data_IF_034654578013
#
_entry.id   IF_034654578013
#
_cell.length_a   1.000
_cell.length_b   1.000
_cell.length_c   1.000
_cell.angle_alpha   90.00
_cell.angle_beta   90.00
_cell.angle_gamma   90.00
#
_symmetry.space_group_name_H-M   'P 1'
#
loop_
_entity.id
_entity.type
_entity.pdbx_description
1 polymer ?
#
# COMPACT_ATOMS: atom_id res chain seq x y z
N UNK A 1 -25.61 19.49 -23.98
CA UNK A 1 -25.52 18.37 -23.66
C UNK A 1 -25.95 18.27 -21.92
N UNK A 2 -26.72 17.39 -22.02
CA UNK A 2 -27.58 17.15 -20.23
C UNK A 2 -26.17 15.94 -19.82
N UNK A 3 -25.09 16.52 -18.78
CA UNK A 3 -24.53 15.39 -17.86
C UNK A 3 -25.26 14.24 -17.30
N UNK A 4 -25.51 12.99 -17.92
CA UNK A 4 -26.02 12.12 -17.02
C UNK A 4 -25.84 12.30 -15.55
N UNK A 5 -26.95 12.29 -14.56
CA UNK A 5 -27.03 12.35 -13.20
C UNK A 5 -27.12 10.81 -12.90
N UNK A 6 -25.79 10.46 -12.15
CA UNK A 6 -26.17 8.73 -11.59
C UNK A 6 -26.95 9.21 -10.63
N UNK A 7 -27.66 8.67 -10.87
CA UNK A 7 -29.02 8.61 -9.79
C UNK A 7 -28.20 6.82 -8.95
N UNK A 8 -27.05 6.96 -7.97
CA UNK A 8 -27.32 6.06 -6.89
C UNK A 8 -28.36 5.28 -6.28
N UNK A 9 -28.63 4.18 -6.86
CA UNK A 9 -29.72 3.47 -5.92
C UNK A 9 -29.14 2.94 -4.64
N UNK A 10 -29.52 3.46 -3.59
CA UNK A 10 -28.71 2.87 -2.12
C UNK A 10 -29.23 1.73 -2.29
N UNK A 11 -28.47 0.73 -2.92
CA UNK A 11 -28.63 -0.77 -2.60
C UNK A 11 -28.31 -1.17 -1.00
N UNK A 12 -29.34 -1.94 -0.81
CA UNK A 12 -29.17 -2.20 0.91
C UNK A 12 -27.85 -2.20 1.53
N UNK A 13 -27.25 -1.22 2.70
CA UNK A 13 -25.64 -1.85 2.49
C UNK A 13 -25.85 -2.70 3.39
N UNK A 14 -24.68 -3.82 2.96
CA UNK A 14 -24.66 -5.35 3.34
C UNK A 14 -23.77 -5.52 4.80
N UNK A 15 -23.07 -4.27 4.91
CA UNK A 15 -22.17 -3.55 5.95
C UNK A 15 -22.31 -2.51 7.04
N UNK A 16 -22.37 -2.76 7.91
CA UNK A 16 -22.39 -1.42 8.58
C UNK A 16 -21.13 -0.32 8.33
N UNK A 17 -21.47 0.86 9.45
CA UNK A 17 -20.65 1.60 10.08
C UNK A 17 -18.75 0.32 10.88
N UNK A 18 -20.01 -0.25 11.91
CA UNK A 18 -19.47 -1.19 12.72
C UNK A 18 -18.45 -1.57 12.21
N UNK A 19 -19.00 -2.59 10.96
CA UNK A 19 -18.16 -3.54 10.45
C UNK A 19 -16.87 -3.13 9.66
N UNK A 20 -17.03 -1.46 9.34
CA UNK A 20 -16.45 -1.00 8.16
C UNK A 20 -14.76 -0.38 9.12
N UNK A 21 -15.28 0.11 10.03
CA UNK A 21 -14.00 0.37 11.46
C UNK A 21 -13.29 -0.55 11.63
N UNK A 22 -14.36 -2.02 11.73
CA UNK A 22 -13.68 -3.27 12.32
C UNK A 22 -12.48 -3.69 11.27
N UNK A 23 -13.03 -3.82 9.85
CA UNK A 23 -11.83 -3.93 8.68
C UNK A 23 -10.66 -2.99 9.07
N UNK A 24 -11.11 -2.15 8.96
CA UNK A 24 -10.26 -0.53 9.14
C UNK A 24 -9.14 -0.93 9.95
N UNK A 25 -9.36 -1.22 11.24
CA UNK A 25 -9.03 -1.58 12.71
C UNK A 25 -7.81 -2.81 12.28
N UNK A 26 -8.54 -3.85 11.58
CA UNK A 26 -8.25 -5.22 11.51
C UNK A 26 -6.67 -4.91 10.57
N UNK A 27 -6.97 -4.22 9.28
CA UNK A 27 -6.32 -4.26 8.45
C UNK A 27 -5.04 -3.32 8.61
N UNK A 28 -4.94 -1.96 9.59
CA UNK A 28 -3.89 -1.23 10.30
C UNK A 28 -2.89 -2.11 11.19
N UNK A 29 -3.72 -2.81 11.92
CA UNK A 29 -3.22 -4.22 12.65
C UNK A 29 -1.95 -4.89 12.16
N UNK A 30 -2.83 -5.33 10.73
CA UNK A 30 -1.56 -6.52 10.33
C UNK A 30 -0.60 -5.64 9.41
N UNK A 31 -0.70 -4.64 8.48
CA UNK A 31 0.38 -3.83 8.28
C UNK A 31 0.96 -3.21 9.26
N UNK A 32 0.75 -3.04 10.73
CA UNK A 32 1.86 -3.04 11.43
C UNK A 32 2.74 -4.52 11.73
N UNK A 33 1.99 -5.50 11.86
CA UNK A 33 2.68 -6.43 12.24
C UNK A 33 3.47 -7.17 10.93
N UNK A 34 3.03 -6.96 9.70
CA UNK A 34 3.85 -7.45 8.54
C UNK A 34 5.32 -6.46 8.18
N UNK A 35 5.38 -4.95 8.52
CA UNK A 35 6.15 -3.92 8.25
C UNK A 35 7.03 -4.35 9.34
N UNK A 36 6.42 -4.62 10.80
CA UNK A 36 7.97 -5.15 11.80
C UNK A 36 8.17 -6.84 11.12
N UNK A 37 7.78 -7.07 11.02
CA UNK A 37 8.36 -8.58 10.55
C UNK A 37 9.41 -8.27 9.52
N UNK A 38 9.13 -7.88 8.43
CA UNK A 38 9.52 -7.43 7.24
C UNK A 38 10.66 -6.50 7.44
N UNK A 39 10.61 -5.60 8.39
CA UNK A 39 11.87 -4.91 8.87
C UNK A 39 13.17 -5.55 9.07
N UNK A 40 12.86 -6.30 10.33
CA UNK A 40 13.34 -7.08 11.16
C UNK A 40 14.57 -8.08 9.95
N UNK A 41 13.57 -8.61 8.75
CA UNK A 41 13.91 -9.51 7.77
C UNK A 41 14.93 -8.52 6.94
N UNK A 42 15.05 -7.41 6.47
CA UNK A 42 15.65 -6.93 5.56
C UNK A 42 16.74 -6.08 6.27
N UNK A 43 16.19 -5.36 7.09
CA UNK A 43 17.40 -4.54 8.06
C UNK A 43 18.14 -5.48 9.21
N UNK A 44 17.54 -6.09 9.72
CA UNK A 44 18.16 -7.40 11.02
C UNK A 44 18.13 -6.20 12.11
N UNK A 45 19.21 -5.53 12.43
CA UNK A 45 19.46 -4.65 13.72
C UNK A 45 20.28 -3.02 12.74
N UNK A 46 19.67 -3.29 11.33
CA UNK A 46 20.02 -1.83 11.31
C UNK A 46 18.78 -0.66 10.89
N UNK A 47 19.25 0.24 11.68
CA UNK A 47 17.94 1.39 11.92
C UNK A 47 17.40 1.55 10.34
N UNK A 48 18.24 2.11 9.83
CA UNK A 48 17.79 2.59 8.30
C UNK A 48 16.71 1.69 7.19
N UNK A 49 15.88 1.59 8.09
CA UNK A 49 14.37 0.91 6.95
C UNK A 49 14.09 1.33 5.82
N UNK A 50 14.93 2.00 5.06
CA UNK A 50 14.29 2.92 3.60
C UNK A 50 15.86 1.99 2.72
N UNK A 51 17.01 1.82 3.32
CA UNK A 51 18.02 1.56 2.79
C UNK A 51 18.05 0.79 1.26
N UNK A 52 17.59 -0.36 1.46
CA UNK A 52 16.66 -0.69 0.37
C UNK A 52 16.33 0.25 -0.99
N UNK A 53 15.65 0.66 -0.91
CA UNK A 53 15.51 2.08 -2.08
C UNK A 53 15.69 2.83 -2.44
N UNK A 54 17.00 3.53 -1.33
CA UNK A 54 17.85 4.33 -1.43
C UNK A 54 19.35 3.46 -2.62
N UNK A 55 19.52 1.99 -2.03
CA UNK A 55 20.34 1.29 -3.05
C UNK A 55 19.75 0.66 -4.24
N UNK A 56 18.54 0.73 -4.09
CA UNK A 56 18.07 0.43 -5.36
C UNK A 56 17.87 1.75 -6.73
N UNK A 57 17.88 3.31 -5.89
CA UNK A 57 17.74 3.78 -6.59
C UNK A 57 18.64 4.40 -7.19
N UNK A 58 19.89 4.34 -6.46
CA UNK A 58 21.30 4.37 -6.69
C UNK A 58 21.49 3.29 -8.42
N UNK A 59 21.31 2.19 -7.90
CA UNK A 59 21.45 0.93 -8.70
C UNK A 59 20.74 1.19 -10.44
N UNK A 60 19.33 1.90 -10.05
CA UNK A 60 18.32 2.95 -11.38
C UNK A 60 18.65 3.76 -11.59
N UNK A 61 19.78 4.73 -11.00
CA UNK A 61 19.76 5.93 -11.78
C UNK A 61 18.67 6.99 -11.07
N UNK A 62 17.85 6.55 -10.57
CA UNK A 62 16.45 7.20 -10.47
C UNK A 62 16.78 7.87 -8.49
N UNK A 63 15.37 8.24 -8.26
CA UNK A 63 15.03 8.55 -6.67
C UNK A 63 14.60 7.60 -5.81
N UNK A 64 14.74 7.76 -4.64
CA UNK A 64 13.92 6.42 -3.70
C UNK A 64 12.81 6.45 -4.15
N UNK A 65 12.25 7.70 -4.36
CA UNK A 65 10.59 7.31 -4.29
C UNK A 65 9.98 6.59 -5.73
N UNK A 66 11.25 6.92 -6.59
CA UNK A 66 10.48 6.42 -8.06
C UNK A 66 11.12 5.09 -7.90
N UNK A 67 12.09 4.53 -7.23
CA UNK A 67 12.36 3.06 -6.98
C UNK A 67 11.26 2.72 -6.18
N UNK A 68 10.79 2.50 -5.11
CA UNK A 68 9.90 2.62 -4.32
C UNK A 68 8.23 2.02 -5.18
N UNK A 69 8.25 3.11 -6.20
CA UNK A 69 6.81 3.17 -7.17
C UNK A 69 6.79 2.16 -7.81
N UNK A 70 8.02 1.98 -8.31
CA UNK A 70 8.03 0.34 -9.02
C UNK A 70 7.45 -0.34 -8.35
N UNK A 71 8.31 -1.04 -7.43
CA UNK A 71 7.36 -2.13 -6.50
C UNK A 71 6.25 -1.98 -5.81
N UNK A 72 5.46 -0.57 -6.01
CA UNK A 72 4.17 -0.79 -5.21
C UNK A 72 3.23 -0.63 -6.52
N UNK A 73 3.84 -0.51 -8.12
CA UNK A 73 3.40 -1.03 -8.93
C UNK A 73 2.75 -2.16 -9.36
N UNK A 74 3.63 -3.08 -9.46
CA UNK A 74 3.30 -4.78 -8.95
C UNK A 74 1.91 -4.79 -8.57
N UNK A 75 1.81 -4.15 -7.20
CA UNK A 75 0.63 -4.69 -6.01
C UNK A 75 -0.57 -3.91 -6.68
N UNK A 76 -0.68 -2.50 -7.26
CA UNK A 76 -1.66 -1.92 -7.41
C UNK A 76 -2.27 -2.84 -8.85
N UNK A 77 -1.28 -3.07 -9.52
CA UNK A 77 -1.46 -3.78 -10.84
C UNK A 77 -2.47 -4.65 -10.22
N UNK A 78 -2.00 -5.65 -9.52
CA UNK A 78 -2.52 -6.88 -9.35
C UNK A 78 -4.20 -6.48 -8.65
N UNK A 79 -4.01 -5.78 -8.00
CA UNK A 79 -5.36 -5.77 -7.18
C UNK A 79 -6.42 -4.72 -8.20
N UNK A 80 -6.07 -4.33 -9.40
CA UNK A 80 -6.57 -4.01 -10.59
C UNK A 80 -7.02 -5.71 -11.45
N UNK A 81 -6.03 -6.32 -11.44
CA UNK A 81 -6.40 -7.78 -11.68
C UNK A 81 -7.47 -8.04 -11.23
N UNK A 82 -7.76 -8.36 -9.82
CA UNK A 82 -8.19 -9.25 -9.28
C UNK A 82 -9.77 -8.39 -9.09
N UNK A 83 -10.00 -7.24 -8.93
CA UNK A 83 -11.20 -6.53 -9.20
C UNK A 83 -12.22 -6.49 -10.59
N UNK A 84 -10.97 -6.62 -11.58
CA UNK A 84 -11.60 -6.90 -13.15
C UNK A 84 -11.71 -8.76 -13.46
N UNK A 85 -11.28 -9.85 -12.97
CA UNK A 85 -11.24 -10.89 -13.01
C UNK A 85 -12.89 -11.23 -12.95
N UNK A 86 -13.45 -11.20 -14.32
CA UNK A 86 -14.43 -12.03 -14.47
C UNK A 86 -15.26 -13.21 -13.82
N UNK A 87 -15.72 -13.55 -13.31
CA UNK A 87 -15.78 -15.50 -12.55
C UNK A 87 -14.53 -15.57 -11.67
N UNK A 88 -13.77 -15.18 -10.97
CA UNK A 88 -12.72 -15.46 -10.51
C UNK A 88 -13.47 -15.11 -8.60
N UNK A 89 -13.22 -15.89 -7.90
CA UNK A 89 -12.88 -15.46 -6.23
C UNK A 89 -11.68 -16.10 -5.91
N UNK A 90 -11.31 -14.96 -5.64
CA UNK A 90 -10.25 -14.68 -4.94
C UNK A 90 -10.01 -14.73 -3.15
N UNK A 91 -8.97 -15.88 -2.51
CA UNK A 91 -9.18 -15.99 -1.28
C UNK A 91 -9.36 -14.56 -0.77
N UNK A 92 -9.76 -14.52 0.87
CA UNK A 92 -9.69 -13.43 1.44
C UNK A 92 -8.64 -12.96 1.82
N UNK A 93 -7.57 -13.66 2.08
CA UNK A 93 -6.17 -13.91 2.53
C UNK A 93 -5.41 -13.19 1.55
N UNK A 94 -5.70 -13.52 0.08
CA UNK A 94 -4.88 -12.59 -1.01
C UNK A 94 -5.45 -11.37 -1.01
N UNK A 95 -6.53 -10.94 -0.68
CA UNK A 95 -7.14 -9.33 -0.96
C UNK A 95 -5.92 -8.73 0.27
N UNK A 96 -5.91 -9.29 1.44
CA UNK A 96 -5.20 -9.15 2.90
C UNK A 96 -3.76 -8.75 2.24
N UNK A 97 -3.21 -9.77 1.49
CA UNK A 97 -1.95 -9.86 1.44
C UNK A 97 -1.57 -8.53 0.47
N UNK A 98 -2.22 -8.21 -0.53
CA UNK A 98 -1.96 -7.15 -1.77
C UNK A 98 -2.68 -5.71 -0.70
N UNK A 99 -3.61 -5.44 -0.36
CA UNK A 99 -4.04 -4.65 0.40
C UNK A 99 -2.65 -4.13 1.55
N UNK A 100 -2.23 -5.07 1.87
CA UNK A 100 -1.35 -4.44 2.92
C UNK A 100 0.04 -4.61 2.57
N UNK A 101 0.41 -5.25 1.45
CA UNK A 101 1.61 -4.40 0.74
C UNK A 101 1.45 -3.62 0.24
N UNK A 102 0.43 -3.02 -0.51
CA UNK A 102 0.19 -1.38 -0.88
C UNK A 102 0.09 -0.32 0.21
N UNK A 103 -0.56 -0.69 0.93
CA UNK A 103 -0.89 0.13 2.12
C UNK A 103 1.12 0.63 2.92
N UNK A 104 1.30 -0.45 3.25
CA UNK A 104 2.93 -0.67 3.66
C UNK A 104 3.90 -0.11 2.67
N UNK A 105 3.76 -0.03 1.84
CA UNK A 105 4.79 0.81 0.26
C UNK A 105 4.43 2.19 0.31
N UNK A 106 2.93 2.48 0.55
CA UNK A 106 2.57 3.92 0.68
C UNK A 106 2.82 4.46 2.18
N UNK A 107 2.78 4.18 3.01
CA UNK A 107 3.73 4.31 4.33
C UNK A 107 5.05 4.60 4.65
N UNK A 108 5.80 3.71 3.82
CA UNK A 108 7.27 3.88 3.61
C UNK A 108 7.46 5.14 2.74
N UNK A 109 6.89 5.08 1.58
CA UNK A 109 6.71 6.24 0.65
C UNK A 109 6.59 7.65 1.47
N UNK A 110 5.64 7.87 2.11
CA UNK A 110 5.23 8.67 3.32
C UNK A 110 7.14 9.11 3.87
N UNK A 111 7.57 7.85 4.30
CA UNK A 111 8.69 8.38 5.07
C UNK A 111 9.92 8.79 4.68
N UNK A 112 10.45 8.08 3.33
CA UNK A 112 11.01 8.77 2.13
C UNK A 112 10.67 10.29 2.03
N UNK A 113 9.68 10.62 1.79
CA UNK A 113 9.38 12.31 1.14
C UNK A 113 9.41 13.06 2.56
N UNK A 114 8.98 12.50 3.76
CA UNK A 114 9.31 12.94 4.84
C UNK A 114 11.27 13.75 5.47
N UNK A 115 11.69 12.21 4.61
CA UNK A 115 13.52 12.07 4.77
C UNK A 115 14.24 13.13 4.29
N UNK A 116 13.32 13.49 3.05
CA UNK A 116 14.10 13.99 1.86
C UNK A 116 13.86 15.80 2.42
N UNK A 117 12.60 15.64 2.72
CA UNK A 117 12.29 17.38 3.09
C UNK A 117 13.41 17.92 4.42
N UNK A 118 14.00 16.55 5.25
CA UNK A 118 14.66 17.15 6.17
C UNK A 118 15.78 17.17 5.86
N UNK A 119 16.52 16.77 5.30
CA UNK A 119 17.69 16.92 4.58
C UNK A 119 17.92 18.36 3.39
N UNK A 120 16.80 18.46 3.26
CA UNK A 120 17.16 19.84 2.40
C UNK A 120 16.87 21.20 3.27
N UNK A 121 16.75 21.17 4.24
CA UNK A 121 16.70 22.11 5.81
C UNK A 121 17.79 21.99 6.68
N UNK A 122 18.76 20.78 6.51
CA UNK A 122 19.66 21.24 7.35
C UNK A 122 21.11 21.32 5.97
#
# INVERSE_FOLDING_TARGET
MEQPVFYFKKEGCLITQKEVNAVFDGQVALCREILQKKTKEYTGDDTDRLGAFKAAAALQHTTPERALAGMLAKHIVSLYDMCFADGVNFDPGTWDEKITDSLNYLFLLKAIVKEGQTNQQN
#
